data_IF_332018208086
#
_entry.id   IF_332018208086
#
_cell.length_a   1.000
_cell.length_b   1.000
_cell.length_c   1.000
_cell.angle_alpha   90.00
_cell.angle_beta   90.00
_cell.angle_gamma   90.00
#
_symmetry.space_group_name_H-M   'P 1'
#
loop_
_entity.id
_entity.type
_entity.pdbx_description
1 polymer ?
#
# COMPACT_ATOMS: atom_id res chain seq x y z
N UNK A 1 12.14 1.98 13.16
CA UNK A 1 11.44 0.30 12.70
C UNK A 1 9.86 0.73 13.75
N UNK A 2 9.54 0.96 15.08
CA UNK A 2 8.59 0.55 16.13
C UNK A 2 7.62 1.74 15.21
N UNK A 3 7.95 2.88 14.56
CA UNK A 3 6.83 3.74 13.84
C UNK A 3 6.46 2.79 12.44
N UNK A 4 7.47 2.49 11.42
CA UNK A 4 6.87 1.48 10.32
C UNK A 4 6.34 0.47 10.51
N UNK A 5 6.47 -0.24 12.25
CA UNK A 5 5.68 -1.70 12.73
C UNK A 5 4.64 -1.05 12.87
N UNK A 6 3.96 -0.19 13.62
CA UNK A 6 2.78 0.58 13.64
C UNK A 6 1.98 0.93 12.93
N UNK A 7 2.23 1.79 12.11
CA UNK A 7 1.99 2.45 10.76
C UNK A 7 1.74 1.62 9.82
N UNK A 8 2.22 0.40 9.63
CA UNK A 8 2.42 -0.72 8.78
C UNK A 8 1.17 -1.37 9.09
N UNK A 9 0.92 -1.74 10.12
CA UNK A 9 -0.46 -2.92 10.71
C UNK A 9 -1.53 -1.77 10.47
N UNK A 10 -1.52 -0.69 11.13
CA UNK A 10 -2.69 0.12 10.79
C UNK A 10 -3.10 0.23 9.37
N UNK A 11 -2.12 0.88 8.51
CA UNK A 11 -2.37 1.07 6.94
C UNK A 11 -3.24 -0.15 6.42
N UNK A 12 -2.54 -1.40 6.77
CA UNK A 12 -2.85 -2.36 5.82
C UNK A 12 -4.46 -2.71 5.83
N UNK A 13 -5.04 -1.98 6.93
CA UNK A 13 -6.72 -2.07 6.90
C UNK A 13 -7.49 -0.53 6.75
N UNK A 14 -6.83 0.08 6.14
CA UNK A 14 -6.89 1.60 5.81
C UNK A 14 -8.58 1.26 5.05
N UNK A 15 -8.88 0.69 3.99
CA UNK A 15 -10.04 0.88 3.60
C UNK A 15 -11.43 0.96 4.67
N UNK A 16 -10.93 -0.51 5.44
CA UNK A 16 -11.86 -0.97 5.91
C UNK A 16 -11.95 0.26 7.69
N UNK A 17 -10.94 0.64 7.81
CA UNK A 17 -10.66 1.69 8.95
C UNK A 17 -11.79 2.53 8.39
N UNK A 18 -11.61 3.26 7.56
CA UNK A 18 -12.21 4.67 6.95
C UNK A 18 -13.52 4.49 6.45
N UNK A 19 -13.81 3.33 6.17
CA UNK A 19 -15.46 2.78 6.62
C UNK A 19 -16.08 3.07 8.14
N UNK A 20 -15.32 1.97 8.55
CA UNK A 20 -15.76 2.60 10.25
C UNK A 20 -15.48 3.42 11.21
N UNK A 21 -14.74 4.56 10.57
CA UNK A 21 -14.49 5.92 11.48
C UNK A 21 -15.95 7.01 10.32
N UNK A 22 -15.65 6.62 9.03
CA UNK A 22 -17.08 7.35 7.91
C UNK A 22 -18.40 6.95 7.63
N UNK A 23 -19.05 5.67 8.45
CA UNK A 23 -19.77 5.22 8.15
C UNK A 23 -21.11 5.81 6.86
N UNK A 24 -21.27 7.05 7.96
CA UNK A 24 -22.14 7.79 7.14
C UNK A 24 -21.98 8.24 5.45
N UNK A 25 -20.48 7.86 5.22
CA UNK A 25 -20.34 8.54 4.00
C UNK A 25 -19.96 7.72 2.83
N UNK A 26 -20.04 6.00 3.56
CA UNK A 26 -19.11 5.09 3.44
C UNK A 26 -20.26 4.17 2.79
N UNK A 27 -21.88 3.99 3.58
CA UNK A 27 -22.49 2.91 3.60
C UNK A 27 -23.57 3.67 2.86
N UNK A 28 -24.31 2.87 1.94
CA UNK A 28 -25.61 3.34 1.03
C UNK A 28 -26.89 2.46 1.63
N UNK A 29 -27.70 2.32 1.23
CA UNK A 29 -28.92 1.57 0.23
C UNK A 29 -29.06 1.59 -1.32
N UNK A 30 -28.43 0.38 -1.68
CA UNK A 30 -28.85 0.18 -3.19
C UNK A 30 -30.32 0.27 -3.51
N UNK A 31 -30.20 0.85 -4.82
CA UNK A 31 -30.78 1.55 -5.71
C UNK A 31 -31.53 0.58 -6.82
N UNK A 32 -32.38 0.52 -7.94
CA UNK A 32 -32.14 0.19 -8.47
C UNK A 32 -31.73 0.46 -9.93
N UNK A 33 -31.20 1.71 -10.04
CA UNK A 33 -30.57 2.23 -11.23
C UNK A 33 -28.75 3.60 -10.63
N UNK A 34 -28.33 2.89 -11.41
CA UNK A 34 -26.82 3.33 -10.72
C UNK A 34 -27.20 4.89 -11.67
N UNK A 35 -26.55 6.06 -11.31
CA UNK A 35 -26.29 7.73 -12.04
C UNK A 35 -25.14 7.21 -12.77
N UNK A 36 -25.23 8.04 -14.23
CA UNK A 36 -24.08 8.19 -14.78
C UNK A 36 -23.23 9.14 -13.98
N UNK A 37 -21.36 8.69 -14.36
CA UNK A 37 -20.48 9.21 -14.03
C UNK A 37 -20.69 11.24 -14.17
N UNK A 38 -21.38 11.65 -15.91
CA UNK A 38 -21.77 12.47 -15.82
C UNK A 38 -22.53 13.00 -14.89
N UNK A 39 -23.65 12.74 -14.62
CA UNK A 39 -24.62 13.30 -13.63
C UNK A 39 -24.29 12.93 -12.38
N UNK A 40 -23.36 12.08 -12.09
CA UNK A 40 -22.82 12.81 -10.73
C UNK A 40 -21.72 13.45 -10.18
N UNK A 41 -21.13 13.91 -11.51
CA UNK A 41 -19.74 14.82 -11.83
C UNK A 41 -20.83 16.46 -11.72
N UNK A 42 -21.86 16.56 -12.05
CA UNK A 42 -22.82 17.49 -12.02
C UNK A 42 -23.31 17.76 -10.87
N UNK A 43 -23.51 16.70 -10.20
CA UNK A 43 -24.02 17.22 -8.55
C UNK A 43 -23.14 17.39 -7.98
N UNK A 44 -21.59 16.77 -7.51
CA UNK A 44 -20.56 17.51 -7.10
C UNK A 44 -20.23 18.68 -7.36
N UNK A 45 -19.82 19.28 -9.09
CA UNK A 45 -19.92 20.53 -9.51
C UNK A 45 -20.64 21.48 -8.96
N UNK A 46 -22.22 21.09 -8.62
CA UNK A 46 -22.82 22.46 -8.32
C UNK A 46 -22.66 22.32 -6.97
N UNK A 47 -22.07 21.19 -6.38
CA UNK A 47 -22.33 21.63 -4.27
C UNK A 47 -21.22 21.77 -4.42
N UNK A 48 -19.76 22.09 -5.30
CA UNK A 48 -18.54 22.57 -4.55
C UNK A 48 -18.16 23.89 -5.78
N UNK A 49 -18.52 24.86 -6.18
CA UNK A 49 -18.73 25.42 -7.14
C UNK A 49 -17.59 25.70 -8.33
N UNK A 50 -18.24 24.63 -9.24
CA UNK A 50 -17.53 24.28 -10.08
C UNK A 50 -15.69 23.59 -10.30
N UNK A 51 -15.35 23.12 -9.43
CA UNK A 51 -14.20 22.66 -8.94
C UNK A 51 -14.02 21.40 -9.78
N UNK A 52 -13.14 20.95 -10.76
CA UNK A 52 -12.71 20.41 -11.88
C UNK A 52 -12.56 18.18 -11.30
N UNK A 53 -13.79 17.46 -11.82
CA UNK A 53 -13.07 16.46 -11.44
C UNK A 53 -12.50 15.99 -11.41
N UNK A 54 -11.46 15.13 -11.13
CA UNK A 54 -9.80 14.66 -11.35
C UNK A 54 -9.85 13.36 -11.98
N UNK A 55 -10.68 12.29 -10.96
CA UNK A 55 -10.97 10.97 -11.31
C UNK A 55 -12.23 10.84 -10.79
N UNK A 56 -13.17 9.26 -10.85
CA UNK A 56 -14.31 9.02 -10.75
C UNK A 56 -13.86 7.36 -10.36
N UNK A 57 -14.76 6.70 -9.28
CA UNK A 57 -13.76 5.61 -8.43
C UNK A 57 -14.72 5.21 -8.21
N UNK A 58 -15.79 4.13 -9.04
CA UNK A 58 -16.61 3.40 -8.84
C UNK A 58 -16.77 2.52 -7.91
N UNK A 59 -17.49 1.98 -7.08
CA UNK A 59 -17.56 0.84 -6.22
C UNK A 59 -17.85 0.04 -6.74
N UNK A 60 -17.13 -1.30 -6.28
CA UNK A 60 -17.78 -2.97 -6.78
C UNK A 60 -18.50 -3.55 -5.76
N UNK A 61 -18.96 -2.91 -4.97
CA UNK A 61 -20.12 -3.23 -3.74
C UNK A 61 -21.22 -2.75 -3.93
N UNK A 62 -22.25 -2.85 -3.91
CA UNK A 62 -23.81 -1.90 -4.55
C UNK A 62 -23.83 -1.09 -3.16
N UNK A 63 -23.28 -1.88 -1.79
CA UNK A 63 -23.98 -0.64 -0.32
C UNK A 63 -22.78 0.07 -0.27
N UNK A 64 -22.10 0.34 -0.91
CA UNK A 64 -20.46 1.40 -0.47
C UNK A 64 -21.05 2.47 -2.08
N UNK A 65 -20.91 3.89 -1.24
CA UNK A 65 -20.72 4.53 -1.73
C UNK A 65 -19.69 5.05 -2.97
N UNK A 66 -20.11 5.92 -4.46
CA UNK A 66 -18.77 5.80 -5.27
C UNK A 66 -18.23 7.34 -4.83
N UNK A 67 -16.98 7.18 -5.28
CA UNK A 67 -16.50 8.43 -5.20
C UNK A 67 -15.64 9.49 -6.24
N UNK A 68 -15.89 10.52 -5.87
CA UNK A 68 -15.56 11.43 -7.15
C UNK A 68 -14.27 12.39 -6.40
N UNK A 69 -13.04 11.91 -7.01
CA UNK A 69 -12.01 12.89 -6.68
C UNK A 69 -11.49 14.84 -7.58
N UNK A 70 -11.78 15.09 -6.33
CA UNK A 70 -11.05 16.87 -6.41
C UNK A 70 -10.16 16.99 -6.05
N UNK A 71 -9.34 18.25 -6.40
CA UNK A 71 -7.86 18.57 -6.00
C UNK A 71 -7.97 18.40 -4.60
N UNK A 72 -8.82 19.07 -3.83
CA UNK A 72 -9.12 19.52 -2.48
C UNK A 72 -8.93 18.38 -1.40
N UNK A 73 -9.46 16.93 -2.33
CA UNK A 73 -9.86 15.95 -1.70
C UNK A 73 -10.90 14.93 -2.45
N UNK A 74 -11.62 13.71 -1.46
CA UNK A 74 -12.40 13.02 -2.31
C UNK A 74 -13.97 13.36 -1.65
N UNK A 75 -15.21 13.35 -2.88
CA UNK A 75 -16.20 13.55 -1.97
C UNK A 75 -16.72 12.02 -2.53
N UNK A 76 -17.40 11.88 -1.21
CA UNK A 76 -18.89 10.62 -1.55
C UNK A 76 -19.95 11.00 -2.28
N UNK A 77 -20.52 10.30 -2.80
CA UNK A 77 -21.47 10.27 -3.59
C UNK A 77 -22.32 9.02 -3.80
N UNK A 78 -23.90 8.91 -3.00
CA UNK A 78 -25.04 7.87 -3.18
C UNK A 78 -25.03 7.79 -5.21
N UNK A 79 -24.51 6.87 -5.46
CA UNK A 79 -24.53 6.59 -7.11
C UNK A 79 -25.82 6.28 -7.30
N UNK A 80 -27.07 5.84 -6.48
CA UNK A 80 -28.19 6.02 -7.08
C UNK A 80 -29.25 7.32 -6.84
N UNK A 81 -28.89 7.79 -6.56
CA UNK A 81 -29.49 9.29 -5.88
C UNK A 81 -28.88 10.92 -6.06
N UNK A 82 -27.74 10.57 -6.36
CA UNK A 82 -27.00 11.59 -6.80
C UNK A 82 -26.53 12.38 -5.67
N UNK A 83 -27.09 12.11 -4.36
CA UNK A 83 -26.84 12.56 -3.06
C UNK A 83 -25.27 12.91 -2.60
N UNK A 84 -24.73 14.31 -2.02
CA UNK A 84 -23.59 14.31 -1.89
C UNK A 84 -23.38 14.08 -0.20
N UNK A 85 -22.70 13.02 -0.04
CA UNK A 85 -22.62 12.92 1.26
C UNK A 85 -21.96 13.27 1.93
N UNK A 86 -20.93 14.36 1.28
CA UNK A 86 -20.03 14.63 2.17
C UNK A 86 -18.43 14.51 1.19
N UNK A 87 -17.43 15.85 1.68
CA UNK A 87 -15.63 15.66 1.04
C UNK A 87 -15.07 15.28 2.43
N UNK A 88 -14.09 14.23 1.85
CA UNK A 88 -12.74 13.98 2.65
C UNK A 88 -11.77 14.56 2.96
N UNK A 89 -11.61 16.14 2.70
CA UNK A 89 -9.87 16.61 2.09
C UNK A 89 -8.97 15.91 2.45
N UNK A 90 -7.49 16.14 1.41
CA UNK A 90 -6.61 15.97 1.55
C UNK A 90 -5.91 16.01 2.35
N UNK A 91 -4.95 15.12 3.22
CA UNK A 91 -4.07 15.34 3.94
C UNK A 91 -4.46 15.97 5.41
N UNK A 92 -6.11 15.62 5.62
CA UNK A 92 -6.14 16.42 7.12
C UNK A 92 -6.76 14.80 7.89
N UNK A 93 -6.90 13.74 7.43
CA UNK A 93 -7.28 12.58 7.55
C UNK A 93 -6.49 12.02 8.39
N UNK A 94 -6.67 11.21 10.09
CA UNK A 94 -5.89 10.35 10.56
C UNK A 94 -4.91 9.21 10.02
N UNK A 95 -5.71 8.62 8.98
CA UNK A 95 -5.27 7.70 8.17
C UNK A 95 -3.91 8.00 7.37
N UNK A 96 -4.38 9.22 6.50
CA UNK A 96 -3.97 9.71 6.06
C UNK A 96 -2.53 10.29 6.27
N UNK A 97 -2.26 10.92 7.71
CA UNK A 97 -1.23 10.85 8.21
C UNK A 97 -0.34 10.03 8.69
N UNK A 98 -1.35 8.71 9.29
CA UNK A 98 -0.37 7.45 9.42
C UNK A 98 -0.09 6.69 8.08
N UNK A 99 -0.47 6.95 6.76
CA UNK A 99 0.41 6.81 5.46
C UNK A 99 1.56 7.80 5.26
N UNK A 100 1.45 8.62 5.75
CA UNK A 100 2.50 9.76 5.64
C UNK A 100 3.51 9.74 6.56
N UNK A 101 3.24 8.76 7.85
CA UNK A 101 4.08 8.47 8.62
C UNK A 101 5.28 7.30 7.99
N UNK A 102 4.24 5.81 7.56
CA UNK A 102 4.75 4.77 6.96
C UNK A 102 5.63 5.53 5.89
N UNK A 103 5.46 5.59 5.05
CA UNK A 103 6.45 5.99 3.48
C UNK A 103 6.96 6.84 3.39
N UNK A 104 6.91 7.82 4.31
CA UNK A 104 8.32 9.12 4.73
C UNK A 104 8.24 9.55 5.68
N UNK A 105 7.78 9.39 6.80
CA UNK A 105 7.72 9.92 8.60
C UNK A 105 7.20 11.22 8.51
N UNK A 106 6.24 11.72 7.73
CA UNK A 106 6.02 13.06 7.56
C UNK A 106 7.04 13.94 6.91
N UNK A 107 8.28 13.77 6.76
CA UNK A 107 9.40 14.79 6.75
C UNK A 107 9.89 14.51 4.63
N UNK A 108 8.80 14.50 3.87
CA UNK A 108 9.22 14.89 2.85
C UNK A 108 10.24 13.55 2.11
N UNK A 109 10.98 14.03 1.09
CA UNK A 109 12.32 13.05 1.17
C UNK A 109 13.29 12.92 1.80
N UNK A 110 13.56 13.22 2.65
CA UNK A 110 14.71 12.95 3.88
C UNK A 110 13.81 11.62 4.29
N UNK A 111 12.28 11.94 5.03
CA UNK A 111 11.71 10.62 5.61
C UNK A 111 11.90 9.85 4.73
N UNK A 112 11.70 9.72 3.88
CA UNK A 112 11.53 8.80 2.64
C UNK A 112 13.06 8.05 2.40
N UNK A 113 13.91 8.64 2.50
CA UNK A 113 15.36 8.13 2.81
C UNK A 113 15.49 7.39 4.00
N UNK A 114 15.24 7.66 5.30
CA UNK A 114 14.96 6.99 6.32
C UNK A 114 14.43 6.19 6.42
N UNK A 115 13.25 5.85 5.86
CA UNK A 115 12.15 4.74 5.95
C UNK A 115 12.83 3.24 4.62
N UNK A 116 13.54 4.08 3.51
CA UNK A 116 13.86 2.67 2.74
C UNK A 116 15.30 2.30 3.39
N UNK A 117 16.23 3.07 4.27
CA UNK A 117 17.25 2.65 4.60
C UNK A 117 17.23 2.03 5.87
N UNK A 118 16.34 2.23 6.81
CA UNK A 118 15.50 1.56 7.72
C UNK A 118 15.28 0.23 7.54
N UNK A 119 15.08 -0.21 6.25
CA UNK A 119 14.15 -1.16 5.55
C UNK A 119 14.93 -2.21 5.69
N UNK A 120 16.04 -1.86 4.92
CA UNK A 120 17.56 -2.25 4.36
C UNK A 120 18.25 -2.77 5.98
N UNK A 121 18.46 -1.75 6.77
CA UNK A 121 18.80 -2.25 8.29
C UNK A 121 18.20 -3.32 9.28
N UNK A 122 16.42 -3.34 9.04
CA UNK A 122 16.04 -4.21 9.74
C UNK A 122 16.32 -5.62 8.88
N UNK A 123 16.56 -5.87 7.39
CA UNK A 123 16.77 -7.16 6.77
C UNK A 123 17.90 -7.66 7.70
N UNK A 124 18.82 -6.74 7.60
CA UNK A 124 19.97 -6.96 8.77
C UNK A 124 20.29 -7.58 10.14
N UNK A 125 19.28 -6.79 10.49
CA UNK A 125 18.60 -7.06 12.07
C UNK A 125 17.89 -8.41 12.43
N UNK A 126 17.41 -8.93 11.53
CA UNK A 126 16.39 -9.90 11.43
C UNK A 126 17.69 -10.93 11.06
N UNK A 127 18.02 -11.30 10.07
CA UNK A 127 19.32 -12.55 9.72
C UNK A 127 20.01 -12.41 10.63
N UNK A 128 20.85 -11.56 11.55
CA UNK A 128 22.00 -11.36 12.59
C UNK A 128 21.12 -12.35 13.41
N UNK A 129 19.42 -11.90 14.17
CA UNK A 129 18.88 -12.28 15.13
C UNK A 129 19.09 -14.07 14.99
N UNK A 130 18.04 -14.52 13.46
CA UNK A 130 17.90 -15.64 13.17
C UNK A 130 19.32 -16.43 13.42
N UNK A 131 20.47 -16.00 13.09
CA UNK A 131 21.72 -16.38 13.50
C UNK A 131 22.05 -16.60 15.01
N UNK A 132 21.90 -16.00 15.16
CA UNK A 132 22.31 -15.63 17.07
C UNK A 132 21.21 -16.93 17.94
N UNK A 133 19.91 -16.51 17.20
CA UNK A 133 19.19 -17.99 17.92
C UNK A 133 19.23 -19.00 17.10
N UNK A 134 20.21 -19.65 16.06
CA UNK A 134 20.07 -20.99 15.06
C UNK A 134 20.87 -21.75 16.56
N UNK A 135 21.69 -21.46 17.78
CA UNK A 135 21.92 -22.46 18.37
C UNK A 135 21.17 -22.43 19.98
N UNK A 136 20.16 -21.68 20.02
CA UNK A 136 19.57 -21.56 20.56
C UNK A 136 17.83 -22.57 20.96
N UNK A 137 18.07 -22.34 19.37
CA UNK A 137 16.07 -22.82 19.19
C UNK A 137 14.96 -23.25 20.41
N UNK A 138 15.09 -22.15 21.17
CA UNK A 138 14.14 -21.97 22.25
C UNK A 138 12.93 -21.51 21.55
N UNK A 139 11.98 -22.42 21.69
CA UNK A 139 11.04 -21.20 21.61
C UNK A 139 9.83 -21.43 23.37
N UNK A 140 9.74 -20.72 24.09
CA UNK A 140 9.53 -20.86 25.85
C UNK A 140 8.83 -19.37 25.71
N UNK A 141 8.08 -19.13 26.41
CA UNK A 141 7.55 -18.22 27.33
C UNK A 141 7.19 -18.19 29.04
N UNK A 142 8.16 -18.55 29.74
CA UNK A 142 7.80 -18.35 31.30
C UNK A 142 7.04 -17.34 31.65
N UNK A 143 5.97 -17.61 33.02
CA UNK A 143 4.71 -16.48 33.15
C UNK A 143 5.86 -15.32 34.24
N UNK A 144 6.94 -15.52 34.93
CA UNK A 144 7.53 -14.70 35.31
C UNK A 144 7.41 -13.28 34.50
N UNK A 145 6.86 -12.23 34.53
CA UNK A 145 6.84 -11.10 33.30
C UNK A 145 7.33 -10.44 33.99
N UNK A 146 8.00 -9.71 35.38
CA UNK A 146 9.49 -8.82 35.87
C UNK A 146 11.08 -9.70 35.80
N UNK A 147 10.44 -11.28 35.16
CA UNK A 147 12.05 -11.07 34.45
C UNK A 147 12.68 -11.08 33.80
N UNK A 148 14.17 -10.86 33.58
CA UNK A 148 14.84 -10.61 32.26
C UNK A 148 14.58 -12.17 31.73
N UNK A 149 14.02 -13.22 32.27
CA UNK A 149 14.14 -14.34 31.33
C UNK A 149 13.22 -14.59 30.85
N UNK A 150 12.02 -13.82 31.38
CA UNK A 150 10.89 -13.74 30.73
C UNK A 150 11.03 -12.45 29.26
N UNK A 151 11.73 -11.70 29.67
CA UNK A 151 11.83 -10.58 28.30
C UNK A 151 12.65 -11.03 27.45
N UNK A 152 13.70 -12.45 27.48
CA UNK A 152 14.63 -13.12 26.65
C UNK A 152 13.92 -13.73 25.83
N UNK A 153 12.83 -14.47 26.74
CA UNK A 153 12.32 -15.64 26.02
C UNK A 153 10.96 -15.28 25.04
N UNK A 154 10.23 -13.96 25.68
CA UNK A 154 9.57 -12.93 24.28
C UNK A 154 9.95 -12.58 23.51
N UNK A 155 11.43 -11.78 23.70
CA UNK A 155 11.80 -11.31 22.33
C UNK A 155 12.23 -12.57 21.76
N UNK A 156 12.73 -13.61 21.84
CA UNK A 156 12.76 -15.18 20.74
C UNK A 156 12.09 -15.50 20.15
N UNK A 157 11.01 -15.68 21.24
CA UNK A 157 9.07 -16.55 20.22
C UNK A 157 8.58 -15.48 19.56
N UNK A 158 8.52 -13.91 19.87
CA UNK A 158 8.06 -13.15 19.16
C UNK A 158 9.01 -12.85 17.48
N UNK A 159 10.20 -13.21 17.71
CA UNK A 159 11.56 -12.71 16.73
C UNK A 159 11.06 -14.04 16.13
N UNK A 160 11.46 -15.21 16.51
CA UNK A 160 11.18 -16.68 15.40
C UNK A 160 9.74 -16.55 14.79
N UNK A 161 8.53 -16.53 15.11
CA UNK A 161 6.97 -16.63 14.70
C UNK A 161 7.17 -15.47 14.01
N UNK A 162 7.58 -14.09 14.01
CA UNK A 162 7.43 -13.51 12.90
C UNK A 162 8.47 -13.25 11.84
N UNK A 163 9.32 -13.87 12.60
CA UNK A 163 11.13 -13.61 11.26
C UNK A 163 10.47 -14.00 9.79
N UNK A 164 9.46 -14.24 9.32
CA UNK A 164 9.60 -14.93 7.97
C UNK A 164 8.88 -13.68 7.41
N UNK A 165 7.85 -13.34 7.69
CA UNK A 165 6.85 -12.23 7.15
C UNK A 165 7.81 -10.77 7.54
N UNK A 166 8.24 -10.56 8.28
CA UNK A 166 9.03 -9.77 8.94
C UNK A 166 10.26 -9.71 7.83
N UNK A 167 10.97 -10.99 7.82
CA UNK A 167 12.21 -10.16 6.30
C UNK A 167 11.46 -10.43 4.92
N UNK A 168 10.57 -10.85 4.55
CA UNK A 168 9.78 -10.60 3.62
C UNK A 168 9.04 -8.99 3.26
N UNK A 169 8.66 -8.35 4.69
CA UNK A 169 8.14 -7.37 4.53
C UNK A 169 9.64 -6.16 4.35
N UNK A 170 10.47 -6.77 4.95
CA UNK A 170 11.44 -5.60 5.20
C UNK A 170 12.12 -5.77 3.64
N UNK A 171 12.35 -6.87 2.97
CA UNK A 171 13.23 -6.64 1.94
C UNK A 171 12.03 -6.39 0.83
N UNK A 172 10.77 -6.79 0.54
CA UNK A 172 10.06 -5.96 -0.12
C UNK A 172 9.74 -4.21 0.07
N UNK A 173 9.18 -4.09 0.87
CA UNK A 173 9.47 -2.66 1.47
C UNK A 173 11.14 -1.73 0.75
N UNK A 174 11.99 -2.41 1.24
CA UNK A 174 13.63 -1.91 0.76
C UNK A 174 13.33 -1.57 -1.02
N UNK A 175 13.04 -2.63 -1.49
CA UNK A 175 12.78 -2.68 -2.75
C UNK A 175 11.89 -1.46 -3.46
N UNK A 176 10.51 -0.92 -2.82
CA UNK A 176 9.45 -0.22 -3.20
C UNK A 176 10.57 0.59 -3.02
N UNK A 177 11.19 1.04 -1.52
CA UNK A 177 12.23 2.35 -1.17
C UNK A 177 12.61 2.70 -2.02
N UNK A 178 13.61 1.28 -2.90
CA UNK A 178 14.88 2.09 -3.98
C UNK A 178 14.02 1.70 -5.68
N UNK A 179 12.94 1.39 -5.53
CA UNK A 179 12.15 1.28 -7.20
C UNK A 179 12.86 2.19 -8.21
N UNK A 180 13.16 3.51 -7.72
CA UNK A 180 13.68 4.58 -8.71
C UNK A 180 15.06 3.80 -8.95
N UNK A 181 16.03 3.44 -8.27
CA UNK A 181 17.42 2.87 -8.66
C UNK A 181 17.47 1.38 -8.59
N UNK A 182 16.42 0.87 -8.72
CA UNK A 182 16.48 -0.87 -8.42
C UNK A 182 15.46 -1.22 -10.16
N UNK A 183 14.61 -0.70 -10.21
CA UNK A 183 13.30 -0.79 -11.36
C UNK A 183 14.24 -1.04 -12.99
N UNK A 184 15.02 -0.42 -13.13
CA UNK A 184 16.22 -0.61 -13.94
C UNK A 184 17.23 -2.14 -14.43
N UNK A 185 17.64 -2.05 -13.13
CA UNK A 185 18.23 -3.28 -12.77
C UNK A 185 16.66 -4.63 -12.73
N UNK A 186 15.87 -4.47 -12.14
CA UNK A 186 15.32 -5.22 -12.23
C UNK A 186 14.74 -6.23 -13.86
N UNK A 187 14.35 -4.83 -15.01
CA UNK A 187 14.40 -5.02 -15.91
C UNK A 187 15.32 -5.50 -17.07
N UNK A 188 16.57 -5.10 -16.72
CA UNK A 188 17.55 -5.89 -16.97
C UNK A 188 17.52 -7.09 -17.12
N UNK A 189 18.05 -7.21 -15.83
CA UNK A 189 18.11 -9.04 -15.40
C UNK A 189 16.85 -9.71 -15.68
N UNK A 190 15.27 -8.91 -16.27
CA UNK A 190 14.55 -9.96 -16.74
C UNK A 190 14.52 -9.95 -18.24
N UNK A 191 15.23 -9.37 -18.90
CA UNK A 191 15.29 -8.92 -20.28
C UNK A 191 14.30 -8.22 -20.49
N UNK A 192 13.14 -7.99 -19.92
CA UNK A 192 12.28 -6.57 -20.52
C UNK A 192 12.68 -5.46 -20.66
N UNK A 193 11.61 -4.58 -21.76
CA UNK A 193 11.77 -3.90 -21.57
C UNK A 193 10.77 -2.85 -20.94
N UNK A 194 11.06 -1.71 -20.38
CA UNK A 194 10.57 -1.16 -19.22
C UNK A 194 8.81 -0.72 -20.19
N UNK A 195 7.88 -0.93 -20.06
CA UNK A 195 6.95 -0.04 -20.51
C UNK A 195 6.73 1.52 -20.57
N UNK A 196 7.55 1.96 -21.68
CA UNK A 196 7.27 3.31 -21.24
C UNK A 196 5.70 3.74 -21.66
N UNK A 197 5.09 4.11 -21.20
CA UNK A 197 3.58 4.59 -21.65
C UNK A 197 3.93 5.80 -22.25
N UNK A 198 4.87 5.91 -23.38
CA UNK A 198 5.14 7.03 -24.46
C UNK A 198 3.64 6.87 -25.00
N UNK A 199 3.30 7.65 -24.99
CA UNK A 199 1.94 8.10 -25.14
C UNK A 199 1.81 8.99 -26.72
N UNK A 200 1.31 7.90 -28.02
CA UNK A 200 1.63 8.27 -29.10
C UNK A 200 1.03 10.09 -28.79
N UNK A 201 1.70 11.22 -29.50
CA UNK A 201 1.35 12.80 -29.73
C UNK A 201 0.38 12.54 -29.43
N UNK A 202 -0.92 13.24 -28.81
CA UNK A 202 -2.07 13.75 -28.62
C UNK A 202 -2.28 13.71 -30.14
N UNK A 203 -3.28 12.93 -30.86
CA UNK A 203 -3.78 13.58 -32.09
C UNK A 203 -4.44 14.62 -32.24
N UNK A 204 -3.89 15.80 -33.42
CA UNK A 204 -4.95 17.63 -33.80
C UNK A 204 -6.45 16.48 -33.48
N UNK A 205 -7.34 17.29 -32.77
CA UNK A 205 -8.52 17.47 -32.51
C UNK A 205 -8.84 17.63 -34.01
N UNK A 206 -9.99 16.48 -34.72
CA UNK A 206 -10.29 17.06 -35.45
C UNK A 206 -11.58 18.20 -35.90
N UNK A 207 -11.41 19.01 -36.57
CA UNK A 207 -12.44 20.29 -36.68
C UNK A 207 -13.65 20.05 -36.50
N UNK A 208 -14.13 20.29 -35.39
CA UNK A 208 -15.69 20.21 -35.06
C UNK A 208 -15.65 19.12 -34.50
N UNK A 209 -14.90 18.22 -34.10
CA UNK A 209 -14.72 17.29 -32.46
C UNK A 209 -14.94 17.83 -31.44
N UNK A 210 -16.41 17.32 -30.60
CA UNK A 210 -16.67 17.84 -29.32
C UNK A 210 -15.83 16.63 -28.63
N UNK A 211 -15.46 16.87 -27.61
CA UNK A 211 -14.92 16.12 -26.08
C UNK A 211 -16.07 14.74 -25.77
N UNK A 212 -15.62 13.89 -25.39
CA UNK A 212 -16.34 12.78 -24.97
C UNK A 212 -16.59 12.82 -23.57
N UNK A 213 -17.75 12.49 -22.94
CA UNK A 213 -18.01 12.50 -21.56
C UNK A 213 -17.15 11.00 -21.09
N UNK A 214 -16.88 10.97 -19.72
CA UNK A 214 -16.70 9.76 -18.85
C UNK A 214 -17.32 8.95 -19.01
N UNK A 215 -18.75 8.83 -19.44
CA UNK A 215 -19.27 7.80 -19.48
C UNK A 215 -19.37 7.00 -20.99
N UNK A 216 -18.85 7.78 -21.99
CA UNK A 216 -18.33 7.35 -23.37
C UNK A 216 -17.02 6.75 -22.95
N UNK A 217 -16.11 7.33 -22.22
CA UNK A 217 -14.97 6.70 -22.07
C UNK A 217 -14.95 5.17 -21.58
N UNK A 218 -15.94 4.96 -20.47
CA UNK A 218 -16.26 3.85 -19.95
C UNK A 218 -16.19 3.11 -20.93
N UNK A 219 -17.53 3.34 -21.96
CA UNK A 219 -18.38 2.34 -23.06
C UNK A 219 -16.92 2.41 -24.05
N UNK A 220 -16.35 2.95 -24.31
CA UNK A 220 -15.30 2.75 -25.24
C UNK A 220 -14.37 1.68 -24.97
N UNK A 221 -14.05 1.69 -23.71
CA UNK A 221 -12.99 1.12 -22.66
C UNK A 221 -13.65 -0.40 -22.35
N UNK A 222 -14.91 -0.97 -21.98
CA UNK A 222 -15.29 -1.40 -21.94
C UNK A 222 -15.23 -2.46 -23.44
N UNK A 223 -15.45 -1.83 -24.32
CA UNK A 223 -14.90 -2.67 -25.59
C UNK A 223 -13.79 -3.06 -25.93
N UNK A 224 -13.21 -2.94 -24.73
CA UNK A 224 -11.27 -2.86 -25.43
C UNK A 224 -10.62 -4.42 -24.91
N UNK A 225 -11.88 -3.87 -23.50
CA UNK A 225 -11.41 -5.46 -22.65
C UNK A 225 -13.13 -5.56 -22.12
N UNK A 226 -13.66 -6.72 -22.97
CA UNK A 226 -14.90 -7.43 -22.49
C UNK A 226 -15.01 -7.77 -21.18
N UNK A 227 -16.12 -7.76 -20.60
CA UNK A 227 -16.53 -8.62 -18.68
C UNK A 227 -15.44 -7.74 -18.18
N UNK A 228 -14.84 -6.75 -17.75
CA UNK A 228 -14.10 -6.08 -17.30
C UNK A 228 -14.93 -5.22 -16.69
N UNK A 229 -14.78 -4.71 -15.43
CA UNK A 229 -15.61 -3.62 -14.51
C UNK A 229 -14.44 -2.41 -14.45
N UNK A 230 -15.57 -1.03 -14.56
CA UNK A 230 -14.33 0.29 -14.48
C UNK A 230 -14.02 0.06 -12.76
N UNK A 231 -12.89 0.31 -12.05
CA UNK A 231 -12.73 0.47 -10.56
C UNK A 231 -12.02 2.11 -10.80
N UNK A 232 -11.29 2.78 -12.03
CA UNK A 232 -11.58 4.16 -11.68
C UNK A 232 -11.47 5.25 -13.32
N UNK A 233 -11.64 5.94 -12.75
CA UNK A 233 -11.59 6.59 -14.29
C UNK A 233 -11.23 8.00 -13.84
N UNK A 234 -9.64 7.85 -14.77
CA UNK A 234 -8.89 9.48 -14.62
C UNK A 234 -9.20 10.39 -15.55
N UNK A 235 -10.10 11.53 -15.18
CA UNK A 235 -10.10 12.72 -16.25
C UNK A 235 -8.35 13.38 -16.80
N UNK A 236 -9.40 13.80 -18.31
CA UNK A 236 -8.07 14.52 -19.21
C UNK A 236 -8.04 15.81 -18.56
N UNK A 237 -6.61 16.04 -18.02
CA UNK A 237 -6.43 17.50 -17.61
C UNK A 237 -5.47 18.30 -18.88
N UNK A 238 -5.67 19.39 -19.18
CA UNK A 238 -4.65 20.63 -19.99
C UNK A 238 -3.98 19.27 -21.28
N UNK A 239 -4.76 18.92 -21.90
CA UNK A 239 -4.31 17.87 -23.08
C UNK A 239 -3.81 16.39 -22.86
N UNK A 240 -4.56 15.93 -21.54
CA UNK A 240 -3.99 15.00 -20.96
C UNK A 240 -5.01 13.71 -21.37
N UNK A 241 -5.13 12.42 -20.83
CA UNK A 241 -5.72 11.61 -21.82
C UNK A 241 -7.14 10.81 -20.50
N UNK A 242 -7.97 10.46 -20.78
CA UNK A 242 -8.33 9.51 -20.28
C UNK A 242 -7.91 8.80 -19.61
N UNK A 243 -7.58 7.89 -18.99
CA UNK A 243 -7.44 6.63 -18.05
C UNK A 243 -8.42 5.99 -17.66
N UNK A 244 -9.01 5.23 -18.01
CA UNK A 244 -10.20 3.85 -17.54
C UNK A 244 -9.65 2.38 -17.36
N UNK A 245 -9.44 2.39 -15.91
CA UNK A 245 -8.49 1.43 -15.50
C UNK A 245 -9.75 0.03 -14.95
N UNK A 246 -10.12 -0.76 -15.54
CA UNK A 246 -10.72 -2.19 -15.35
C UNK A 246 -10.09 -3.27 -14.78
N UNK A 247 -11.48 -3.77 -13.66
CA UNK A 247 -10.47 -4.93 -13.55
C UNK A 247 -11.67 -6.23 -14.05
N UNK A 248 -11.04 -7.53 -14.72
CA UNK A 248 -11.06 -8.55 -15.17
C UNK A 248 -11.34 -9.38 -13.94
N UNK A 249 -12.51 -10.29 -14.40
CA UNK A 249 -12.73 -11.57 -13.12
C UNK A 249 -11.66 -12.59 -13.25
N UNK A 250 -10.47 -12.45 -14.40
CA UNK A 250 -9.39 -13.59 -14.67
C UNK A 250 -8.33 -12.85 -13.90
N UNK A 251 -8.62 -11.09 -13.66
CA UNK A 251 -6.94 -10.45 -13.21
C UNK A 251 -6.78 -11.47 -11.67
N UNK A 252 -5.25 -11.99 -11.92
CA UNK A 252 -4.20 -12.92 -10.60
C UNK A 252 -4.13 -11.61 -10.28
N UNK A 253 -4.10 -11.51 -8.66
CA UNK A 253 -3.47 -10.92 -7.73
C UNK A 253 -2.12 -10.90 -7.81
N UNK A 254 -1.92 -9.07 -8.27
CA UNK A 254 -0.26 -8.84 -8.75
C UNK A 254 -0.37 -8.74 -10.30
N UNK A 255 -0.77 -9.22 -11.03
CA UNK A 255 -1.50 -9.34 -12.73
C UNK A 255 -1.26 -7.74 -13.23
N UNK A 256 -1.05 -6.56 -12.58
CA UNK A 256 -1.72 -5.41 -13.07
C UNK A 256 -3.04 -4.73 -13.14
N UNK A 257 -3.32 -4.00 -13.98
CA UNK A 257 -4.23 -3.33 -14.20
C UNK A 257 -4.56 -3.23 -15.69
N UNK A 258 -5.77 -3.43 -16.04
CA UNK A 258 -5.76 -3.71 -17.28
C UNK A 258 -6.45 -1.86 -17.78
N UNK A 259 -5.56 -1.49 -18.16
CA UNK A 259 -6.18 0.45 -18.49
C UNK A 259 -5.86 1.05 -20.17
N UNK A 260 -6.84 1.47 -20.07
CA UNK A 260 -7.54 2.06 -21.61
C UNK A 260 -7.06 3.48 -21.60
N UNK A 261 -6.65 4.13 -22.32
CA UNK A 261 -6.01 5.41 -22.49
C UNK A 261 -6.45 5.86 -23.80
N UNK A 262 -7.39 6.79 -23.44
CA UNK A 262 -8.03 7.51 -24.71
C UNK A 262 -7.80 8.94 -24.54
N UNK A 263 -8.13 9.75 -25.87
CA UNK A 263 -7.88 11.02 -26.21
C UNK A 263 -9.07 11.56 -25.73
N UNK A 264 -8.84 13.31 -25.53
CA UNK A 264 -10.52 14.00 -25.36
C UNK A 264 -11.17 13.78 -26.08
N UNK A 265 -11.18 12.79 -27.41
CA UNK A 265 -12.39 12.92 -28.64
C UNK A 265 -12.42 11.07 -28.91
N UNK A 266 -11.98 10.43 -27.70
CA UNK A 266 -12.19 9.19 -27.57
C UNK A 266 -11.51 7.93 -28.67
N UNK A 267 -10.35 8.74 -29.16
CA UNK A 267 -9.36 8.03 -30.00
C UNK A 267 -8.71 6.92 -28.73
N UNK A 268 -8.33 5.59 -29.17
CA UNK A 268 -7.48 5.33 -28.88
C UNK A 268 -5.62 5.23 -28.52
N UNK A 269 -5.19 6.07 -27.07
CA UNK A 269 -4.20 5.84 -27.09
C UNK A 269 -3.28 5.05 -26.89
N UNK A 270 -3.22 4.27 -26.00
CA UNK A 270 -2.64 2.93 -25.53
C UNK A 270 -3.66 2.09 -24.93
N UNK A 271 -3.35 0.74 -24.59
CA UNK A 271 -3.80 -0.69 -24.47
C UNK A 271 -3.17 -1.08 -23.37
N UNK A 272 -3.27 -1.49 -22.53
CA UNK A 272 -2.35 -2.03 -21.44
C UNK A 272 -3.62 -2.99 -20.54
N UNK A 273 -3.42 -4.64 -21.10
CA UNK A 273 -3.62 -5.93 -20.39
C UNK A 273 -3.11 -6.27 -19.74
N UNK A 274 -3.32 -6.91 -18.28
CA UNK A 274 -2.93 -7.34 -17.63
C UNK A 274 -2.16 -8.76 -18.13
N UNK A 275 -2.59 -9.30 -18.67
CA UNK A 275 -1.79 -10.34 -19.67
C UNK A 275 -0.68 -9.74 -20.16
N UNK A 276 -0.69 -8.47 -20.66
CA UNK A 276 0.65 -8.13 -21.79
C UNK A 276 2.07 -7.33 -20.80
N UNK A 277 1.57 -7.69 -19.78
CA UNK A 277 2.90 -6.93 -19.20
C UNK A 277 4.28 -7.58 -19.08
N UNK A 278 4.94 -6.76 -18.87
CA UNK A 278 6.64 -7.60 -18.85
C UNK A 278 7.09 -8.10 -17.70
N UNK A 279 7.90 -9.35 -17.91
CA UNK A 279 8.58 -9.92 -16.65
C UNK A 279 8.70 -9.09 -15.65
N UNK A 280 9.63 -7.91 -15.66
CA UNK A 280 9.99 -6.96 -15.17
C UNK A 280 8.90 -6.45 -14.27
N UNK A 281 7.86 -5.86 -14.86
CA UNK A 281 6.80 -5.38 -14.00
C UNK A 281 5.71 -6.43 -12.84
N UNK A 282 5.99 -7.42 -13.98
CA UNK A 282 5.15 -8.56 -13.05
C UNK A 282 5.93 -8.50 -11.79
N UNK A 283 7.30 -9.13 -11.61
CA UNK A 283 7.97 -8.95 -10.36
C UNK A 283 7.64 -7.80 -9.98
N UNK A 284 7.98 -6.30 -9.91
CA UNK A 284 7.66 -5.18 -9.48
C UNK A 284 6.13 -5.45 -8.88
N UNK A 285 4.89 -6.08 -9.51
CA UNK A 285 3.77 -6.17 -9.04
C UNK A 285 3.33 -6.80 -7.85
N UNK A 286 4.35 -8.15 -7.79
CA UNK A 286 4.32 -8.80 -7.24
C UNK A 286 5.00 -9.04 -5.96
N UNK A 287 6.30 -7.82 -5.66
CA UNK A 287 7.02 -7.29 -4.66
C UNK A 287 5.85 -5.85 -4.20
N UNK A 288 5.34 -5.77 -4.64
CA UNK A 288 4.20 -4.96 -3.84
C UNK A 288 3.29 -5.68 -3.33
N UNK A 289 2.60 -6.97 -3.65
CA UNK A 289 1.68 -7.53 -3.53
C UNK A 289 2.14 -8.46 -2.25
N UNK A 290 3.20 -8.85 -2.21
CA UNK A 290 4.05 -9.68 -1.02
C UNK A 290 3.87 -8.60 -0.19
N UNK A 291 4.55 -7.37 -0.30
CA UNK A 291 4.71 -6.04 0.83
C UNK A 291 2.77 -5.99 1.41
N UNK A 292 2.01 -6.30 0.94
CA UNK A 292 0.36 -6.05 1.51
C UNK A 292 -0.23 -7.04 1.78
N UNK A 293 0.48 -8.15 1.46
CA UNK A 293 0.31 -9.40 2.10
C UNK A 293 -1.24 -9.50 1.36
N UNK A 294 -1.59 -8.60 0.25
CA UNK A 294 -2.82 -9.03 -0.59
C UNK A 294 -2.78 -10.53 -1.50
N UNK A 295 -1.00 -10.63 -1.91
CA UNK A 295 -1.50 -11.93 -2.80
C UNK A 295 -1.64 -13.20 -1.67
N UNK A 296 -2.31 -13.23 -0.71
CA UNK A 296 -3.06 -14.19 0.12
C UNK A 296 -4.33 -13.82 0.42
N UNK A 297 -4.68 -12.62 0.03
CA UNK A 297 -6.28 -12.29 0.16
C UNK A 297 -5.99 -12.19 1.63
N UNK A 298 -7.18 -12.07 2.01
CA UNK A 298 -7.01 -11.34 3.49
C UNK A 298 -6.39 -12.41 4.69
N UNK A 299 -6.38 -13.47 4.47
CA UNK A 299 -5.38 -14.30 5.55
C UNK A 299 -3.78 -13.30 5.84
N UNK A 300 -3.54 -13.09 4.32
CA UNK A 300 -2.20 -12.43 4.35
C UNK A 300 -2.15 -11.62 5.02
N UNK A 301 -3.12 -10.27 4.28
CA UNK A 301 -3.26 -9.02 4.81
C UNK A 301 -3.20 -9.12 6.41
N UNK A 302 -3.92 -9.82 7.14
CA UNK A 302 -4.25 -10.69 8.70
C UNK A 302 -2.58 -10.98 9.14
N UNK A 303 -2.02 -11.75 8.51
CA UNK A 303 -0.65 -12.15 8.79
C UNK A 303 0.42 -10.67 8.84
N UNK A 304 0.39 -10.25 7.70
CA UNK A 304 1.10 -8.82 7.74
C UNK A 304 0.77 -8.12 8.97
N UNK A 305 -0.48 -7.40 8.70
CA UNK A 305 -0.98 -6.72 10.19
C UNK A 305 -0.17 -7.20 11.67
N UNK A 306 -0.11 -8.55 11.53
CA UNK A 306 -0.10 -8.93 13.24
C UNK A 306 1.64 -8.98 13.45
N UNK A 307 2.31 -9.41 11.82
CA UNK A 307 3.62 -9.49 12.06
C UNK A 307 4.22 -7.83 12.42
N UNK A 308 3.38 -6.68 11.66
CA UNK A 308 4.18 -5.54 11.76
C UNK A 308 4.11 -5.02 13.11
N UNK A 309 2.30 -5.41 13.38
CA UNK A 309 2.53 -5.02 15.09
C UNK A 309 3.42 -5.71 15.81
N UNK A 310 4.28 -6.93 15.92
CA UNK A 310 4.94 -7.34 16.59
C UNK A 310 6.37 -6.43 16.55
N UNK A 311 6.93 -5.68 15.66
CA UNK A 311 7.80 -5.05 15.57
C UNK A 311 7.86 -4.10 16.88
N UNK A 312 7.17 -3.63 17.45
CA UNK A 312 7.02 -2.55 18.47
C UNK A 312 7.58 -3.45 19.96
N UNK A 313 6.98 -4.76 20.44
CA UNK A 313 7.47 -5.75 21.32
C UNK A 313 8.42 -6.01 20.95
N UNK A 314 9.08 -6.03 20.48
CA UNK A 314 10.41 -6.60 19.45
C UNK A 314 11.19 -6.17 20.09
N UNK A 315 11.21 -4.63 19.53
CA UNK A 315 12.13 -3.50 19.67
C UNK A 315 12.43 -2.93 21.20
N UNK A 316 11.20 -2.91 21.74
CA UNK A 316 11.08 -2.77 23.29
C UNK A 316 11.65 -3.81 24.30
N UNK A 317 11.26 -5.01 24.10
CA UNK A 317 12.25 -5.92 24.47
C UNK A 317 13.89 -5.93 24.72
N UNK A 318 14.57 -5.84 23.12
CA UNK A 318 15.05 -6.24 23.16
C UNK A 318 15.84 -4.80 23.74
N UNK A 319 15.67 -3.28 23.76
CA UNK A 319 15.95 -2.50 24.63
C UNK A 319 16.29 -3.01 26.00
N UNK A 320 15.16 -3.20 26.65
CA UNK A 320 15.45 -3.75 28.08
C UNK A 320 16.15 -4.93 28.14
N UNK A 321 16.35 -5.91 27.07
CA UNK A 321 17.44 -6.66 27.93
C UNK A 321 18.44 -5.90 27.79
N UNK A 322 19.06 -5.27 26.94
CA UNK A 322 20.20 -4.60 26.71
C UNK A 322 20.77 -3.45 27.68
N UNK A 323 19.94 -2.73 28.14
CA UNK A 323 19.65 -1.98 29.36
C UNK A 323 20.03 -2.85 30.63
N UNK A 324 19.27 -3.86 31.12
CA UNK A 324 19.11 -4.57 31.77
C UNK A 324 20.85 -5.70 32.11
N UNK A 325 21.05 -5.70 31.28
CA UNK A 325 22.74 -6.45 30.89
C UNK A 325 23.97 -5.11 31.11
N UNK A 326 23.53 -3.57 30.58
CA UNK A 326 24.51 -3.12 31.45
C UNK A 326 24.64 -2.86 32.45
N UNK A 327 23.56 -3.15 33.66
CA UNK A 327 22.95 -2.83 35.03
C UNK A 327 23.49 -3.81 36.26
N UNK A 328 24.19 -4.83 35.32
CA UNK A 328 24.56 -6.33 35.90
C UNK A 328 26.12 -6.35 35.89
N UNK A 329 26.66 -5.75 36.93
CA UNK A 329 28.39 -5.88 36.69
C UNK A 329 28.45 -7.54 36.79
N UNK A 330 29.65 -7.53 35.65
CA UNK A 330 30.27 -8.93 35.31
C UNK A 330 30.66 -9.21 37.31
N UNK A 331 30.58 -10.75 37.73
CA UNK A 331 30.82 -11.37 38.95
C UNK A 331 32.17 -10.84 39.15
N UNK A 332 32.93 -9.84 39.67
CA UNK A 332 34.65 -9.94 40.14
C UNK A 332 35.34 -10.98 39.99
N UNK A 333 35.75 -11.34 39.10
CA UNK A 333 36.83 -12.65 38.80
C UNK A 333 37.23 -13.47 40.02
N UNK A 334 36.83 -14.69 40.09
CA UNK A 334 37.51 -14.80 40.93
C UNK A 334 38.87 -14.66 41.26
N UNK A 335 39.64 -13.91 42.05
CA UNK A 335 41.27 -14.10 42.52
C UNK A 335 41.55 -15.22 42.77
N UNK A 336 42.34 -15.77 41.68
CA UNK A 336 43.55 -16.75 42.08
C UNK A 336 44.90 -16.66 43.14
N UNK A 337 44.37 -16.46 44.20
CA UNK A 337 44.92 -15.93 45.34
C UNK A 337 44.79 -17.43 46.42
N UNK A 338 45.43 -18.76 46.33
CA UNK A 338 45.03 -19.22 47.09
C UNK A 338 45.74 -20.67 46.15
N UNK A 339 47.27 -20.79 46.11
CA UNK A 339 47.55 -22.24 45.77
C UNK A 339 49.68 -21.63 45.63
N UNK A 340 50.13 -21.10 47.20
CA UNK A 340 50.82 -21.15 47.60
C UNK A 340 51.20 -21.23 49.03
N UNK A 341 50.69 -22.28 49.24
CA UNK A 341 51.27 -22.54 51.12
C UNK A 341 50.52 -24.04 51.22
N UNK A 342 51.57 -24.56 51.16
CA UNK A 342 51.88 -26.34 51.92
C UNK A 342 53.06 -26.93 50.67
#
# INVERSE_FOLDING_TARGET
MVILGVTGSIIEFEPELDRVFHPHLSFITPGSRILSLSEMGDAVSQRFGGEPVVAYLPSLSPGLSYQVVLPRGIVYVNQYTGEVLGLRERGQTFLGYVRALHVRLAFGSVGKNIVRWSGAAMVFSLVSGLYLWWPIKQVRIRADWRSRRFLFDLHNSLGIFSFLVLTLLAATGTVIGFEDQLAPLIYKLTSSAQLQTTYAAIPEPTPGALPITPDQAVTIARTRIPGAVPYRVQMPKYGSLYQVALQSPNDGIGSGRNVVALDPFGNLVSLTRSGDLSTGERVLGINQALHTGVILGTPGRVAVALASAMVAPQVFSGLLLWRRRTQDPLPAGRSTKEQSAS
#
